data_IF_427358361572
#
_entry.id   IF_427358361572
#
_cell.length_a   1.000
_cell.length_b   1.000
_cell.length_c   1.000
_cell.angle_alpha   90.00
_cell.angle_beta   90.00
_cell.angle_gamma   90.00
#
_symmetry.space_group_name_H-M   'P 1'
#
loop_
_entity.id
_entity.type
_entity.pdbx_description
1 polymer ?
#
# COMPACT_ATOMS: atom_id res chain seq x y z
N UNK A 1 1.10 -17.62 -10.23
CA UNK A 1 0.02 -16.40 -10.25
C UNK A 1 -0.03 -15.91 -9.04
N UNK A 2 0.31 -14.73 -8.52
CA UNK A 2 -0.34 -14.12 -7.75
C UNK A 2 -2.21 -13.77 -7.69
N UNK A 3 -2.51 -14.70 -7.34
CA UNK A 3 -3.99 -14.26 -7.12
C UNK A 3 -4.32 -12.40 -6.70
N UNK A 4 -4.95 -11.73 -7.39
CA UNK A 4 -5.16 -10.55 -7.06
C UNK A 4 -5.86 -10.27 -5.45
N UNK A 5 -4.80 -9.63 -4.45
CA UNK A 5 -4.62 -9.81 -3.46
C UNK A 5 -5.32 -7.97 -3.20
N UNK A 6 -6.31 -8.34 -2.38
CA UNK A 6 -6.94 -6.55 -1.73
C UNK A 6 -6.57 -6.35 -1.33
N UNK A 7 -5.98 -4.76 -1.68
CA UNK A 7 -5.30 -3.89 -1.16
C UNK A 7 -5.53 -3.59 0.35
N UNK A 8 -4.66 -3.41 1.08
CA UNK A 8 -4.74 -3.68 2.68
C UNK A 8 -5.26 -2.45 2.76
N UNK A 9 -6.21 -2.00 3.72
CA UNK A 9 -6.75 -0.53 4.02
C UNK A 9 -5.85 0.23 4.41
N UNK A 10 -6.45 1.97 4.54
CA UNK A 10 -4.98 3.06 5.34
C UNK A 10 -5.51 2.59 6.83
N UNK A 11 -4.15 3.44 7.13
CA UNK A 11 -4.12 3.04 8.63
C UNK A 11 -3.55 1.89 9.27
N UNK A 12 -3.21 0.25 8.37
CA UNK A 12 -2.79 -0.66 8.25
C UNK A 12 -1.21 -0.20 8.90
N UNK A 13 -0.59 -0.48 9.72
CA UNK A 13 0.30 -1.22 9.94
C UNK A 13 1.26 -1.77 9.89
N UNK A 14 2.44 -2.10 9.14
CA UNK A 14 2.99 -3.74 8.42
C UNK A 14 4.42 -3.59 8.57
N UNK A 15 5.21 -4.57 8.86
CA UNK A 15 6.79 -4.66 8.80
C UNK A 15 7.23 -5.24 7.23
N UNK A 16 8.07 -4.76 6.95
CA UNK A 16 8.62 -4.55 5.51
C UNK A 16 9.78 -5.75 5.65
N UNK A 17 10.17 -6.44 4.62
CA UNK A 17 11.27 -7.02 4.74
C UNK A 17 13.15 -6.57 4.91
N UNK A 18 13.16 -5.42 4.58
CA UNK A 18 14.04 -4.45 4.86
C UNK A 18 14.16 -3.41 5.71
N UNK A 19 13.14 -3.13 6.41
CA UNK A 19 12.56 -2.08 7.63
C UNK A 19 12.73 -2.73 8.61
N UNK A 20 13.20 -2.47 9.85
CA UNK A 20 12.87 -2.37 11.12
C UNK A 20 11.85 -1.79 11.57
N UNK A 21 11.54 -0.61 11.26
CA UNK A 21 10.59 0.44 11.83
C UNK A 21 9.22 0.08 11.28
N UNK A 22 8.47 -0.20 11.81
CA UNK A 22 7.06 -0.57 11.03
C UNK A 22 6.41 0.77 10.37
N UNK A 23 5.86 0.56 9.50
CA UNK A 23 5.61 1.40 8.51
C UNK A 23 4.12 1.51 8.78
N UNK A 24 2.93 2.26 8.82
CA UNK A 24 1.66 2.64 8.87
C UNK A 24 1.60 3.39 7.00
N UNK A 25 0.42 2.53 6.01
CA UNK A 25 -0.08 2.89 4.84
C UNK A 25 -1.48 4.25 5.30
N UNK A 26 -1.19 4.44 4.52
CA UNK A 26 -1.77 6.34 4.36
C UNK A 26 -2.05 6.37 2.85
N UNK A 27 -1.60 5.87 1.97
CA UNK A 27 -1.89 5.98 0.29
C UNK A 27 -2.09 4.65 -0.64
N UNK A 28 -2.45 4.94 -1.03
CA UNK A 28 -3.02 3.18 -2.14
C UNK A 28 -2.58 3.80 -3.56
N UNK A 29 -2.46 2.55 -4.65
CA UNK A 29 -2.22 2.83 -5.82
C UNK A 29 -1.20 4.34 -6.51
N UNK A 30 0.24 4.70 -5.75
CA UNK A 30 0.54 6.19 -5.68
C UNK A 30 1.48 6.14 -6.76
N UNK A 31 1.73 6.60 -7.69
CA UNK A 31 2.91 7.34 -8.54
C UNK A 31 4.03 8.21 -7.83
N UNK A 32 4.92 7.32 -8.05
CA UNK A 32 6.45 8.77 -7.56
C UNK A 32 7.15 9.54 -8.78
N UNK A 33 6.92 10.70 -8.32
CA UNK A 33 7.91 11.48 -9.16
C UNK A 33 7.21 11.26 -10.69
N UNK A 34 5.91 11.36 -11.30
CA UNK A 34 5.46 11.29 -12.67
C UNK A 34 6.45 9.80 -13.35
N UNK A 35 6.38 8.48 -13.03
CA UNK A 35 7.18 7.81 -13.29
C UNK A 35 6.09 6.71 -13.61
N UNK A 36 6.20 6.10 -14.62
CA UNK A 36 4.83 5.33 -15.34
C UNK A 36 4.44 3.86 -14.41
N UNK A 37 5.37 3.54 -13.52
CA UNK A 37 4.95 2.58 -12.47
C UNK A 37 4.57 3.20 -11.10
N UNK A 38 3.32 2.23 -10.95
CA UNK A 38 2.04 2.46 -9.50
C UNK A 38 2.43 1.72 -8.79
N UNK A 39 2.94 1.93 -7.42
CA UNK A 39 3.09 1.04 -6.22
C UNK A 39 2.26 1.03 -5.29
N UNK A 40 2.11 -0.35 -5.03
CA UNK A 40 0.64 -0.56 -4.46
C UNK A 40 0.49 0.52 -3.08
N UNK A 41 1.50 0.97 -2.32
CA UNK A 41 1.18 1.36 -0.95
C UNK A 41 2.24 2.83 -1.06
N UNK A 42 1.56 3.66 -0.50
CA UNK A 42 2.83 4.54 0.24
C UNK A 42 2.55 4.82 1.73
N UNK A 43 3.45 4.63 2.94
CA UNK A 43 3.24 4.82 4.17
C UNK A 43 4.43 5.23 4.79
N UNK A 44 4.22 5.86 6.38
CA UNK A 44 5.10 6.85 7.00
C UNK A 44 5.17 5.96 8.38
N UNK A 45 6.46 6.28 9.02
CA UNK A 45 6.66 5.58 10.22
C UNK A 45 5.72 5.38 11.27
N UNK A 46 5.56 4.35 11.48
CA UNK A 46 4.43 4.45 13.17
C UNK A 46 4.99 3.97 14.13
N UNK A 47 4.56 5.08 15.31
CA UNK A 47 3.74 5.71 15.54
C UNK A 47 3.75 7.48 14.93
N UNK A 48 5.11 7.52 14.35
CA UNK A 48 5.29 8.65 14.08
C UNK A 48 4.41 9.91 13.71
N UNK A 49 3.75 9.10 12.37
CA UNK A 49 2.87 9.57 11.13
C UNK A 49 4.08 10.21 10.06
N UNK A 50 3.22 11.63 9.38
CA UNK A 50 4.02 11.79 8.11
C UNK A 50 5.27 13.32 9.13
N UNK A 51 6.38 12.67 8.44
CA UNK A 51 7.45 14.10 9.04
C UNK A 51 7.59 14.86 8.19
N UNK A 52 7.68 14.01 6.79
CA UNK A 52 8.19 14.59 5.23
C UNK A 52 8.40 14.27 4.56
N UNK A 53 8.33 14.02 3.16
CA UNK A 53 8.60 13.46 2.46
C UNK A 53 9.02 12.42 1.73
N UNK A 54 10.78 12.61 2.35
CA UNK A 54 11.98 12.00 2.67
C UNK A 54 11.59 10.64 3.53
N UNK A 55 10.38 11.00 4.52
CA UNK A 55 10.33 9.37 5.24
C UNK A 55 9.22 8.90 4.94
N UNK A 56 8.65 9.41 3.34
CA UNK A 56 7.46 8.32 2.92
C UNK A 56 8.20 7.08 2.61
N UNK A 57 8.14 5.62 2.39
CA UNK A 57 8.31 4.81 1.66
C UNK A 57 7.02 3.93 1.00
N UNK A 58 7.58 4.15 -0.56
CA UNK A 58 6.64 3.51 -1.70
C UNK A 58 7.08 2.26 -1.32
N UNK A 59 5.94 0.98 -1.34
CA UNK A 59 5.92 -0.63 -1.38
C UNK A 59 5.09 -1.28 -2.00
N UNK A 60 5.35 -1.99 -3.17
CA UNK A 60 3.94 -3.02 -3.57
C UNK A 60 4.02 -4.18 -2.22
N UNK A 61 2.83 -5.14 -2.13
CA UNK A 61 2.43 -5.84 -1.31
C UNK A 61 2.87 -7.07 -1.08
N UNK A 62 3.97 -7.66 -2.48
CA UNK A 62 5.02 -8.71 -1.88
C UNK A 62 6.23 -8.11 -0.80
N UNK A 63 6.19 -6.99 -0.86
CA UNK A 63 7.41 -6.55 0.08
C UNK A 63 7.21 -6.58 1.92
N UNK A 64 5.62 -6.43 2.06
CA UNK A 64 5.26 -6.65 3.05
C UNK A 64 5.75 -8.10 4.31
N UNK A 65 6.67 -8.27 5.21
CA UNK A 65 6.79 -9.54 5.89
C UNK A 65 5.40 -9.75 6.37
N UNK A 66 5.20 -8.97 7.29
CA UNK A 66 3.61 -8.89 8.65
C UNK A 66 3.11 -7.87 8.71
N UNK A 67 1.42 -8.55 8.53
CA UNK A 67 0.86 -6.81 8.60
C UNK A 67 0.34 -7.13 10.91
N UNK A 68 1.06 -6.12 11.26
CA UNK A 68 1.08 -5.80 12.69
C UNK A 68 -0.30 -5.37 13.04
N UNK A 69 -0.82 -4.77 12.15
CA UNK A 69 -2.53 -3.99 12.54
C UNK A 69 -2.83 -3.75 11.76
N UNK A 70 -4.36 -4.69 10.94
CA UNK A 70 -4.91 -3.91 9.80
C UNK A 70 -6.23 -2.96 10.36
N UNK A 71 -5.74 -1.95 9.13
CA UNK A 71 -6.67 -0.85 9.25
C UNK A 71 -8.09 -0.65 9.15
N UNK A 72 -8.53 0.13 9.78
CA UNK A 72 -10.33 0.26 9.80
C UNK A 72 -11.00 0.38 8.57
N UNK A 73 -12.01 -0.93 9.05
CA UNK A 73 -12.38 -1.23 7.78
C UNK A 73 -14.15 -1.01 7.76
N UNK A 74 -14.57 -0.16 7.11
CA UNK A 74 -15.99 0.49 6.82
C UNK A 74 -16.50 -0.47 5.35
N UNK A 75 -17.82 -0.15 5.44
CA UNK A 75 -18.39 -0.66 4.30
C UNK A 75 -17.84 0.10 3.09
N UNK A 76 -17.51 1.62 3.11
CA UNK A 76 -17.04 2.55 1.97
C UNK A 76 -15.87 2.22 1.70
N UNK A 77 -14.79 1.52 2.77
CA UNK A 77 -13.12 1.00 2.60
C UNK A 77 -13.04 0.22 1.60
N UNK A 78 -14.12 -1.29 2.06
CA UNK A 78 -14.24 -2.57 1.17
C UNK A 78 -14.92 -2.42 -0.34
N UNK A 79 -15.75 -1.59 -0.28
CA UNK A 79 -16.26 -0.94 -1.84
C UNK A 79 -14.68 -0.04 -2.73
N UNK A 80 -14.38 0.43 -1.88
CA UNK A 80 -13.40 1.27 -2.26
C UNK A 80 -11.78 0.68 -2.67
N UNK A 81 -11.87 -0.87 -1.32
CA UNK A 81 -10.46 -1.53 -1.75
C UNK A 81 -10.62 -2.36 -3.13
N UNK A 82 -11.66 -3.11 -3.07
CA UNK A 82 -12.03 -3.83 -4.59
C UNK A 82 -11.94 -2.97 -5.73
N UNK A 83 -12.42 -1.76 -5.76
CA UNK A 83 -11.78 -1.15 -6.85
C UNK A 83 -10.86 -0.85 -6.96
N UNK A 84 -10.17 -0.19 -6.19
CA UNK A 84 -8.41 0.00 -6.95
C UNK A 84 -7.83 -1.41 -6.84
N UNK A 85 -8.21 -2.30 -5.96
CA UNK A 85 -7.54 -3.90 -6.35
C UNK A 85 -7.73 -4.08 -8.32
N UNK A 86 -9.23 -4.09 -8.24
CA UNK A 86 -9.81 -4.29 -9.83
C UNK A 86 -9.14 -3.60 -10.71
N UNK A 87 -8.73 -2.30 -10.92
CA UNK A 87 -8.07 -0.82 -11.46
C UNK A 87 -6.05 -1.21 -11.34
N UNK A 88 -5.83 -1.82 -10.52
CA UNK A 88 -4.55 -2.10 -10.28
C UNK A 88 -4.15 -3.63 -11.24
N UNK A 89 -4.70 -4.65 -11.04
CA UNK A 89 -4.82 -5.77 -12.19
C UNK A 89 -5.34 -5.11 -13.65
N UNK A 90 -5.76 -4.07 -13.65
CA UNK A 90 -6.04 -3.54 -14.91
C UNK A 90 -4.77 -3.06 -15.72
N UNK A 91 -3.99 -1.81 -14.99
CA UNK A 91 -3.08 -1.60 -15.28
C UNK A 91 -1.63 -2.78 -15.38
N UNK A 92 -1.47 -3.52 -14.43
CA UNK A 92 -0.64 -4.76 -14.79
C UNK A 92 -1.03 -5.69 -15.55
N UNK A 93 -2.09 -5.99 -16.47
CA UNK A 93 -2.51 -6.78 -17.24
C UNK A 93 -1.89 -5.58 -18.84
N UNK A 94 -1.69 -4.54 -18.47
CA UNK A 94 -1.63 -3.49 -19.76
C UNK A 94 -0.09 -3.81 -20.04
N UNK A 95 0.82 -4.46 -19.42
CA UNK A 95 2.25 -3.89 -19.32
C UNK A 95 2.67 -5.57 -19.82
N UNK A 96 1.81 -6.26 -20.19
CA UNK A 96 2.14 -7.80 -20.73
C UNK A 96 2.10 -8.21 -22.39
#
# INVERSE_FOLDING_TARGET
MEKDQTLLPIGTVVSLNNLNQPMMIYGRMQTQNGAESIWDYVGCPYPLGFISKEYNVFFDHKQIEAVLFKGYESPQEQELSEALSSELARFRNKDV
#
